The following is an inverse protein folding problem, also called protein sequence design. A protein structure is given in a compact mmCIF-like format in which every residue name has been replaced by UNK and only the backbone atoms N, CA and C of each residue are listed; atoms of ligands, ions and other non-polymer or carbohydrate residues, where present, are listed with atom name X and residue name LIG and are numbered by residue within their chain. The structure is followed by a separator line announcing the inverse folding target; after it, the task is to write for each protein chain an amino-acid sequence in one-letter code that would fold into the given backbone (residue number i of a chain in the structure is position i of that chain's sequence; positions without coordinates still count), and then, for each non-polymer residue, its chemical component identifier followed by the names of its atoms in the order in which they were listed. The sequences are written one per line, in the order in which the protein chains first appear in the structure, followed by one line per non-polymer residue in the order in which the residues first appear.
data_IF_707930773658
#
_entry.id   IF_707930773658
#
_cell.length_a   1.000
_cell.length_b   1.000
_cell.length_c   1.000
_cell.angle_alpha   90.00
_cell.angle_beta   90.00
_cell.angle_gamma   90.00
#
_symmetry.space_group_name_H-M   'P 1'
#
loop_
_entity.id
_entity.type
_entity.pdbx_description
1 polymer ?
#
# COMPACT_ATOMS: atom_id res chain seq x y z
N UNK A 1 -0.26 -21.44 3.80
CA UNK A 1 0.60 -21.04 5.05
C UNK A 1 2.02 -21.47 4.74
N UNK A 2 2.81 -21.54 3.81
CA UNK A 2 4.57 -21.72 3.88
C UNK A 2 4.68 -20.15 4.02
N UNK A 3 4.04 -19.57 2.69
CA UNK A 3 4.24 -18.34 2.58
C UNK A 3 4.30 -17.01 3.72
N UNK A 4 2.96 -17.59 4.28
CA UNK A 4 2.75 -16.70 5.97
C UNK A 4 3.73 -17.38 6.39
N UNK A 5 3.99 -18.29 6.51
CA UNK A 5 5.61 -18.82 7.61
C UNK A 5 6.98 -18.34 6.86
N UNK A 6 7.11 -17.95 5.86
CA UNK A 6 8.29 -17.55 5.32
C UNK A 6 8.15 -15.56 5.67
N UNK A 7 6.86 -14.97 5.13
CA UNK A 7 6.87 -13.67 5.87
C UNK A 7 7.01 -13.36 7.31
N UNK A 8 6.35 -14.31 8.22
CA UNK A 8 6.50 -14.62 9.64
C UNK A 8 7.89 -14.70 9.98
N UNK A 9 8.69 -15.38 9.34
CA UNK A 9 10.01 -15.60 9.37
C UNK A 9 11.15 -14.54 9.73
N UNK A 10 10.55 -14.00 8.03
CA UNK A 10 11.47 -12.66 8.14
C UNK A 10 11.32 -11.58 9.08
N UNK A 11 9.61 -11.44 9.86
CA UNK A 11 9.56 -10.30 10.56
C UNK A 11 10.60 -10.66 11.86
N UNK A 12 9.83 -12.42 11.99
CA UNK A 12 11.02 -12.72 14.12
C UNK A 12 12.10 -12.33 13.45
N UNK A 13 13.05 -12.72 12.14
CA UNK A 13 13.89 -12.80 12.00
C UNK A 13 14.96 -11.39 11.90
N UNK A 14 13.88 -10.23 11.59
CA UNK A 14 14.13 -8.31 11.79
C UNK A 14 13.75 -8.15 13.07
N UNK A 15 13.03 -8.45 13.26
CA UNK A 15 12.62 -8.62 14.87
C UNK A 15 14.15 -8.90 15.93
N UNK A 16 14.43 -10.22 15.94
CA UNK A 16 15.84 -11.01 16.52
C UNK A 16 17.05 -10.07 16.18
N UNK A 17 16.59 -9.58 14.97
CA UNK A 17 18.44 -8.37 14.84
C UNK A 17 18.00 -7.65 15.22
N UNK A 18 16.79 -6.47 15.62
CA UNK A 18 16.34 -5.52 16.06
C UNK A 18 16.54 -5.26 17.72
N UNK A 19 16.33 -6.11 18.21
CA UNK A 19 16.40 -6.37 19.88
C UNK A 19 17.15 -7.47 20.41
N UNK A 20 17.99 -7.74 19.38
CA UNK A 20 19.50 -8.09 20.35
C UNK A 20 19.24 -9.60 20.81
N UNK A 21 18.56 -10.23 20.45
CA UNK A 21 18.08 -12.09 21.50
C UNK A 21 18.76 -12.52 21.00
N UNK A 22 19.71 -12.71 19.49
CA UNK A 22 20.47 -14.04 18.72
C UNK A 22 21.82 -13.86 19.92
N UNK A 23 22.27 -12.75 20.48
CA UNK A 23 23.35 -11.98 20.85
C UNK A 23 24.40 -13.05 22.48
N UNK A 24 23.49 -13.47 23.13
CA UNK A 24 23.91 -14.37 24.30
C UNK A 24 24.37 -15.35 24.08
N UNK A 25 25.96 -15.44 24.36
CA UNK A 25 26.70 -16.99 24.63
C UNK A 25 25.90 -17.13 25.88
N UNK A 26 25.77 -18.38 25.74
CA UNK A 26 25.15 -19.33 27.36
C UNK A 26 26.62 -19.40 27.92
N UNK A 27 26.99 -18.76 29.10
CA UNK A 27 27.80 -18.57 29.75
C UNK A 27 27.42 -19.57 31.01
N UNK A 28 27.87 -20.72 30.93
CA UNK A 28 27.65 -22.19 32.12
C UNK A 28 28.60 -21.43 33.42
N UNK A 29 28.43 -21.21 34.35
CA UNK A 29 28.20 -20.66 35.93
C UNK A 29 30.01 -20.98 36.33
N UNK A 30 29.91 -19.76 36.98
CA UNK A 30 31.27 -19.64 38.08
C UNK A 30 32.40 -18.66 37.80
N UNK A 31 32.09 -17.59 38.35
CA UNK A 31 33.24 -16.89 39.46
C UNK A 31 32.27 -14.89 39.52
N UNK A 32 32.36 -14.81 40.79
CA UNK A 32 32.17 -13.50 41.08
C UNK A 32 33.29 -12.52 41.24
N UNK A 33 33.20 -11.97 40.35
CA UNK A 33 33.43 -10.46 40.01
C UNK A 33 32.92 -9.33 39.29
N UNK A 34 32.33 -8.65 40.18
CA UNK A 34 32.26 -7.11 39.46
C UNK A 34 32.30 -7.31 38.02
N UNK A 35 30.88 -6.93 37.42
CA UNK A 35 30.90 -6.40 36.12
C UNK A 35 31.51 -5.23 35.77
N UNK A 36 32.71 -4.58 35.29
CA UNK A 36 32.83 -3.27 34.80
C UNK A 36 31.74 -3.00 33.62
N UNK A 37 31.35 -2.10 33.82
CA UNK A 37 30.54 -1.21 33.17
C UNK A 37 30.96 -1.40 30.91
N UNK A 38 30.15 -2.56 30.90
CA UNK A 38 29.88 -2.87 29.32
C UNK A 38 28.65 -1.85 29.09
N UNK A 39 29.05 -0.87 28.43
CA UNK A 39 28.07 -0.49 27.64
C UNK A 39 26.84 -1.33 26.94
N UNK A 40 26.06 -2.11 27.50
CA UNK A 40 24.89 -2.80 27.21
C UNK A 40 23.88 -1.56 26.42
N UNK A 41 23.73 -2.66 25.07
CA UNK A 41 22.62 -2.44 24.29
C UNK A 41 22.55 -0.84 23.71
N UNK A 42 23.35 -0.97 22.11
CA UNK A 42 22.57 -0.20 20.94
C UNK A 42 20.79 -0.32 21.53
N UNK A 43 20.42 0.76 22.07
CA UNK A 43 18.99 1.19 22.56
C UNK A 43 18.80 2.11 21.25
N UNK A 44 18.30 0.87 20.41
CA UNK A 44 17.21 0.99 19.25
C UNK A 44 15.90 1.48 19.97
N UNK A 45 15.90 3.02 20.07
CA UNK A 45 14.70 3.93 20.55
C UNK A 45 13.43 3.32 19.41
N UNK A 46 13.18 2.50 20.13
CA UNK A 46 11.83 1.89 18.44
C UNK A 46 10.89 2.66 18.65
N UNK A 47 9.88 3.15 17.90
CA UNK A 47 8.92 3.94 18.15
C UNK A 47 7.99 2.98 18.86
N UNK A 48 7.34 3.81 20.15
CA UNK A 48 6.35 3.39 21.08
C UNK A 48 5.32 2.46 19.87
N UNK A 49 4.51 1.82 20.82
CA UNK A 49 3.60 0.75 19.64
C UNK A 49 2.43 1.53 19.14
N UNK A 50 1.84 2.46 19.99
CA UNK A 50 1.12 3.67 19.36
C UNK A 50 1.42 4.38 17.89
N UNK A 51 3.08 4.89 17.90
CA UNK A 51 3.58 5.22 16.53
C UNK A 51 3.06 4.45 15.50
N UNK A 52 3.68 2.98 15.64
CA UNK A 52 3.64 1.79 14.72
C UNK A 52 2.84 1.90 14.15
N UNK A 53 1.73 1.28 15.15
CA UNK A 53 0.12 1.34 14.11
C UNK A 53 -0.65 2.29 13.56
N UNK A 54 -0.18 3.91 13.90
CA UNK A 54 -0.39 5.00 13.52
C UNK A 54 0.34 5.34 11.81
N UNK A 55 1.40 5.02 11.95
CA UNK A 55 2.52 4.44 10.80
C UNK A 55 1.69 3.82 10.06
N UNK A 56 1.99 2.17 10.73
CA UNK A 56 0.84 1.27 9.57
C UNK A 56 -0.30 1.75 8.78
N UNK A 57 -1.17 2.40 9.50
CA UNK A 57 -2.30 3.31 9.06
C UNK A 57 -2.10 4.04 8.09
N UNK A 58 -1.24 5.28 7.93
CA UNK A 58 -1.00 6.51 7.31
C UNK A 58 -0.66 5.44 5.95
N UNK A 59 0.49 4.85 6.13
CA UNK A 59 1.67 4.10 4.97
C UNK A 59 0.34 3.25 4.26
N UNK A 60 -0.30 2.47 5.09
CA UNK A 60 -1.29 1.81 3.92
C UNK A 60 -2.22 2.74 3.40
N UNK A 61 -3.30 3.79 3.59
CA UNK A 61 -3.85 4.77 3.39
C UNK A 61 -3.15 5.54 2.40
N UNK A 62 -1.97 6.04 2.15
CA UNK A 62 -1.37 6.38 1.00
C UNK A 62 -0.86 5.55 -0.40
N UNK A 63 0.03 4.43 -0.22
CA UNK A 63 -0.45 3.65 -0.91
C UNK A 63 -1.51 2.75 -1.63
N UNK A 64 -2.82 2.77 -0.92
CA UNK A 64 -4.03 2.02 -1.36
C UNK A 64 -4.99 3.12 -2.54
N UNK A 65 -5.03 3.89 -1.20
CA UNK A 65 -5.84 4.80 -1.47
C UNK A 65 -5.12 6.04 -2.77
N UNK A 66 -3.80 6.28 -2.71
CA UNK A 66 -2.97 7.09 -3.08
C UNK A 66 -2.59 6.96 -4.44
N UNK A 67 -1.52 6.03 -4.24
CA UNK A 67 -0.91 5.74 -5.41
C UNK A 67 -0.83 4.60 -6.15
N UNK A 68 -1.58 3.62 -5.73
CA UNK A 68 -2.77 2.36 -6.42
C UNK A 68 -3.40 2.79 -7.12
N UNK A 69 -4.37 4.00 -6.65
CA UNK A 69 -5.31 4.27 -7.75
C UNK A 69 -5.34 4.90 -8.41
N UNK A 70 -4.24 5.79 -8.43
CA UNK A 70 -3.58 6.88 -9.88
C UNK A 70 -3.10 5.60 -10.70
N UNK A 71 -2.16 4.90 -10.03
CA UNK A 71 -1.38 4.35 -11.00
C UNK A 71 -2.24 3.43 -12.17
N UNK A 72 -3.15 2.41 -11.38
CA UNK A 72 -4.47 1.69 -12.41
C UNK A 72 -5.35 2.87 -12.94
N UNK A 73 -5.21 3.96 -13.02
CA UNK A 73 -6.01 4.75 -14.27
C UNK A 73 -4.87 5.48 -15.32
N UNK A 74 -3.54 5.58 -14.92
CA UNK A 74 -2.62 5.65 -15.70
C UNK A 74 -2.19 4.78 -16.94
N UNK A 75 -2.39 3.54 -15.99
CA UNK A 75 -2.47 2.20 -16.63
C UNK A 75 -3.34 2.28 -17.53
N UNK A 76 -4.49 2.20 -17.47
CA UNK A 76 -5.94 1.88 -17.97
C UNK A 76 -6.12 2.71 -19.44
N UNK A 77 -5.81 4.28 -18.61
CA UNK A 77 -6.51 5.16 -19.86
C UNK A 77 -5.40 6.32 -20.28
N UNK A 78 -4.45 6.55 -19.94
CA UNK A 78 -3.35 6.96 -20.45
C UNK A 78 -2.11 6.63 -21.70
N UNK A 79 -1.87 4.97 -21.46
CA UNK A 79 -1.71 4.66 -22.77
C UNK A 79 -1.42 5.70 -24.11
N UNK A 80 -2.10 6.33 -24.76
CA UNK A 80 -2.03 7.18 -25.58
C UNK A 80 -1.90 8.31 -25.32
N UNK A 81 -1.62 8.85 -24.72
CA UNK A 81 -1.42 10.38 -24.07
C UNK A 81 -0.20 10.11 -23.63
N UNK A 82 0.55 11.74 -23.36
CA UNK A 82 2.37 11.74 -23.34
C UNK A 82 2.65 10.65 -24.48
N UNK A 83 2.80 10.74 -25.74
CA UNK A 83 3.11 9.44 -26.79
C UNK A 83 4.38 9.81 -26.94
N UNK A 84 4.57 10.84 -26.78
CA UNK A 84 6.08 11.80 -27.57
C UNK A 84 7.08 11.96 -26.17
N UNK A 85 6.82 11.37 -24.67
CA UNK A 85 7.36 11.69 -23.59
C UNK A 85 8.06 10.49 -23.39
N UNK A 86 9.19 10.48 -23.02
CA UNK A 86 10.04 9.33 -22.38
C UNK A 86 10.65 9.34 -21.40
N UNK A 87 10.54 8.82 -20.13
CA UNK A 87 11.48 8.38 -18.92
C UNK A 87 12.61 7.37 -18.70
N UNK A 88 13.50 7.43 -18.81
CA UNK A 88 14.78 6.73 -19.22
C UNK A 88 14.34 5.58 -20.21
N UNK A 89 13.90 5.95 -21.35
CA UNK A 89 13.58 4.84 -22.45
C UNK A 89 12.55 4.24 -22.73
N UNK A 90 11.42 4.67 -21.42
CA UNK A 90 10.38 4.10 -21.08
C UNK A 90 9.39 5.01 -21.09
N UNK A 91 7.90 4.35 -21.78
CA UNK A 91 6.67 5.45 -22.45
C UNK A 91 6.33 6.01 -20.94
N UNK A 92 6.02 7.55 -21.16
CA UNK A 92 5.70 7.90 -19.82
C UNK A 92 4.33 7.58 -19.03
N UNK A 93 3.63 7.09 -19.73
CA UNK A 93 2.19 6.26 -19.17
C UNK A 93 2.68 5.08 -18.05
N UNK A 94 3.53 4.27 -19.02
CA UNK A 94 4.58 3.06 -18.19
C UNK A 94 5.32 3.62 -17.37
N UNK A 95 6.03 4.55 -16.98
CA UNK A 95 6.93 5.07 -16.19
C UNK A 95 6.12 5.11 -15.18
N UNK A 96 5.37 5.87 -15.18
CA UNK A 96 4.21 6.75 -14.12
C UNK A 96 3.56 5.46 -13.30
N UNK A 97 3.04 4.56 -14.20
CA UNK A 97 2.53 3.44 -13.66
C UNK A 97 3.55 2.67 -12.71
N UNK A 98 4.80 2.20 -13.01
CA UNK A 98 5.67 1.55 -12.07
C UNK A 98 5.99 2.26 -11.10
N UNK A 99 6.15 3.47 -11.43
CA UNK A 99 6.33 4.45 -10.06
C UNK A 99 5.68 4.21 -9.05
N UNK A 100 4.34 4.49 -9.32
CA UNK A 100 3.33 4.28 -8.58
C UNK A 100 2.93 3.27 -7.81
N UNK A 101 3.45 1.95 -8.71
CA UNK A 101 3.19 0.56 -7.95
C UNK A 101 4.35 0.22 -7.40
N UNK A 102 5.58 0.81 -7.38
CA UNK A 102 6.53 0.49 -6.63
C UNK A 102 6.98 1.47 -5.27
N UNK A 103 6.05 2.49 -4.71
CA UNK A 103 5.58 3.20 -4.22
C UNK A 103 4.36 2.69 -3.07
N UNK A 104 3.72 1.60 -3.63
CA UNK A 104 2.52 1.23 -3.30
C UNK A 104 3.37 -0.14 -2.76
N UNK A 105 4.22 -0.43 -3.53
CA UNK A 105 4.63 -2.19 -3.02
C UNK A 105 5.58 -1.52 -1.68
N UNK A 106 6.53 -0.80 -1.99
CA UNK A 106 7.31 -0.60 -0.90
C UNK A 106 6.90 -0.10 0.66
N UNK A 107 5.67 1.40 0.65
CA UNK A 107 4.85 1.70 1.68
C UNK A 107 4.31 0.24 2.37
N UNK A 108 3.31 -0.77 1.40
CA UNK A 108 2.93 -2.05 1.95
C UNK A 108 3.68 -3.13 2.63
N UNK A 109 4.87 -3.07 2.44
CA UNK A 109 5.82 -4.04 3.20
C UNK A 109 6.69 -3.28 4.09
N UNK A 110 7.01 -2.10 4.23
CA UNK A 110 7.09 -1.24 4.88
C UNK A 110 6.40 -1.36 6.53
N UNK A 111 4.99 -1.03 5.96
CA UNK A 111 3.42 -0.85 6.94
C UNK A 111 3.38 -2.24 7.60
N UNK A 112 3.33 -3.56 6.94
CA UNK A 112 3.34 -4.89 7.07
C UNK A 112 4.27 -5.40 8.50
N UNK A 113 5.82 -4.92 7.81
CA UNK A 113 6.45 -5.03 9.29
C UNK A 113 6.09 -4.23 10.32
N UNK A 114 6.08 -3.27 10.05
CA UNK A 114 5.59 -2.44 11.50
C UNK A 114 4.37 -3.12 12.28
N UNK A 115 3.57 -3.27 11.68
CA UNK A 115 2.27 -3.70 12.63
C UNK A 115 2.94 -5.20 13.41
N UNK A 116 3.24 -5.57 12.42
CA UNK A 116 3.91 -7.17 13.05
C UNK A 116 4.92 -6.82 14.24
N UNK A 117 5.87 -5.79 14.49
CA UNK A 117 6.01 -5.93 15.64
C UNK A 117 5.47 -4.73 16.18
N UNK A 118 4.60 -3.91 16.52
CA UNK A 118 3.87 -3.25 17.08
C UNK A 118 2.80 -4.26 18.01
N UNK A 119 1.86 -5.97 17.25
CA UNK A 119 1.78 -6.63 17.61
C UNK A 119 1.91 -8.11 18.97
N UNK A 120 3.34 -8.14 17.79
CA UNK A 120 4.34 -9.20 18.61
C UNK A 120 3.73 -10.75 17.84
N UNK A 121 2.77 -10.72 17.40
CA UNK A 121 2.49 -11.37 16.39
C UNK A 121 1.14 -11.89 16.11
N UNK A 122 0.10 -12.31 16.01
CA UNK A 122 -1.07 -13.07 14.94
C UNK A 122 -2.41 -11.56 15.69
N UNK A 123 -3.15 -10.87 15.72
CA UNK A 123 -3.89 -10.11 16.02
C UNK A 123 -5.45 -11.39 16.08
N UNK A 124 -5.61 -12.03 16.32
CA UNK A 124 -6.65 -12.92 16.39
C UNK A 124 -8.28 -12.50 17.12
N UNK A 125 -7.52 -10.99 17.92
CA UNK A 125 -9.23 -10.27 18.28
C UNK A 125 -10.07 -9.14 17.03
N UNK A 126 -8.73 -9.26 15.79
CA UNK A 126 -8.87 -8.18 14.78
C UNK A 126 -8.94 -9.22 13.58
N UNK A 127 -9.15 -10.40 14.04
CA UNK A 127 -9.00 -11.23 12.61
C UNK A 127 -10.09 -10.98 11.17
N UNK A 128 -10.88 -10.55 10.79
CA UNK A 128 -10.97 -10.00 9.30
C UNK A 128 -10.14 -9.05 9.22
N UNK A 129 -9.89 -7.69 9.63
CA UNK A 129 -8.78 -6.87 9.63
C UNK A 129 -7.48 -7.51 9.01
N UNK A 130 -6.85 -8.37 9.88
CA UNK A 130 -5.36 -8.95 9.81
C UNK A 130 -5.56 -10.14 8.55
N UNK A 131 -6.60 -10.85 8.55
CA UNK A 131 -6.71 -11.72 7.57
C UNK A 131 -6.30 -10.95 5.84
N UNK A 132 -7.30 -10.38 6.21
CA UNK A 132 -7.41 -9.43 4.52
C UNK A 132 -6.03 -8.67 4.14
N UNK A 133 -6.00 -8.07 5.04
CA UNK A 133 -4.58 -7.37 5.06
C UNK A 133 -3.15 -8.37 4.64
N UNK A 134 -3.04 -9.51 5.55
CA UNK A 134 -2.24 -10.60 4.56
C UNK A 134 -2.39 -10.92 3.26
N UNK A 135 -3.09 -11.54 2.93
CA UNK A 135 -3.89 -12.03 1.79
C UNK A 135 -3.43 -10.78 0.72
N UNK A 136 -4.13 -9.29 1.06
CA UNK A 136 -3.45 -8.24 0.27
C UNK A 136 -1.93 -7.77 -0.01
N UNK A 137 -1.09 -8.20 0.99
CA UNK A 137 0.19 -8.05 1.13
C UNK A 137 0.74 -9.25 0.34
N UNK A 138 0.69 -10.32 0.49
CA UNK A 138 0.63 -11.22 -0.37
C UNK A 138 0.36 -11.12 -1.82
N UNK A 139 -0.50 -10.87 -1.83
CA UNK A 139 -0.86 -10.34 -3.67
C UNK A 139 -0.01 -9.29 -4.23
N UNK A 140 0.32 -8.49 -3.31
CA UNK A 140 1.14 -6.98 -3.71
C UNK A 140 2.30 -7.52 -3.45
N UNK A 141 3.13 -8.44 -2.99
CA UNK A 141 4.28 -8.96 -3.13
C UNK A 141 4.63 -9.66 -3.87
N UNK A 142 3.89 -10.30 -4.89
CA UNK A 142 4.80 -11.40 -5.95
C UNK A 142 3.97 -10.53 -7.04
N UNK A 143 3.34 -9.45 -7.10
CA UNK A 143 2.74 -8.58 -8.35
C UNK A 143 3.75 -8.52 -8.96
N UNK A 144 4.58 -7.83 -8.42
CA UNK A 144 5.66 -6.89 -9.24
C UNK A 144 6.68 -7.97 -10.35
N UNK A 145 6.97 -9.10 -8.91
CA UNK A 145 7.69 -10.72 -9.45
C UNK A 145 7.18 -11.15 -10.74
N UNK A 146 5.78 -11.69 -10.46
CA UNK A 146 5.43 -11.49 -12.08
C UNK A 146 4.82 -10.44 -13.39
N UNK A 147 4.98 -9.54 -12.83
CA UNK A 147 5.55 -8.46 -13.60
C UNK A 147 6.45 -8.15 -14.65
N UNK A 148 7.75 -8.69 -13.83
CA UNK A 148 9.13 -9.12 -14.88
C UNK A 148 9.09 -10.12 -15.40
N UNK A 149 7.96 -11.24 -15.27
CA UNK A 149 7.84 -12.50 -16.37
C UNK A 149 7.23 -11.78 -17.45
N UNK A 150 6.76 -10.67 -17.86
CA UNK A 150 5.80 -10.33 -18.79
C UNK A 150 6.39 -10.86 -20.39
N UNK A 151 5.69 -11.79 -20.76
CA UNK A 151 6.11 -12.09 -22.40
C UNK A 151 6.72 -11.00 -23.41
N UNK A 152 7.18 -11.31 -24.14
CA UNK A 152 7.75 -9.96 -25.33
C UNK A 152 6.19 -9.16 -26.00
N UNK A 153 6.06 -8.43 -27.10
CA UNK A 153 5.56 -7.96 -27.85
C UNK A 153 5.06 -8.82 -28.82
N UNK A 154 4.06 -9.58 -29.32
CA UNK A 154 3.59 -10.46 -30.28
C UNK A 154 3.84 -11.92 -29.71
N UNK A 155 3.84 -12.09 -28.52
CA UNK A 155 3.99 -13.56 -27.81
C UNK A 155 2.62 -13.63 -27.78
N UNK A 156 1.91 -14.93 -27.80
CA UNK A 156 0.61 -15.54 -27.69
C UNK A 156 0.02 -15.15 -26.10
N UNK A 157 0.90 -15.70 -25.48
CA UNK A 157 0.74 -15.81 -23.67
C UNK A 157 0.74 -14.36 -23.49
N UNK A 158 1.16 -13.38 -24.04
CA UNK A 158 0.77 -12.28 -23.32
C UNK A 158 -0.41 -11.40 -23.11
N UNK A 159 -1.22 -12.15 -23.83
CA UNK A 159 -3.01 -12.10 -23.77
C UNK A 159 -3.27 -12.70 -22.33
N UNK A 160 -2.72 -13.44 -21.96
CA UNK A 160 -3.00 -14.46 -20.29
C UNK A 160 -2.78 -13.41 -19.32
N UNK A 161 -1.28 -13.21 -19.53
CA UNK A 161 -0.33 -12.09 -18.19
C UNK A 161 -1.20 -10.75 -18.67
N UNK A 162 -1.21 -10.47 -19.56
CA UNK A 162 -2.13 -8.93 -19.47
C UNK A 162 -3.03 -8.56 -18.68
N UNK A 163 -3.95 -10.05 -18.80
CA UNK A 163 -5.38 -10.18 -18.08
C UNK A 163 -5.11 -10.89 -16.66
N UNK A 164 -4.22 -11.79 -16.58
CA UNK A 164 -3.80 -12.00 -15.28
C UNK A 164 -3.29 -10.97 -14.21
N UNK A 165 -2.59 -10.36 -14.90
CA UNK A 165 -1.95 -8.84 -14.34
C UNK A 165 -3.20 -8.02 -13.91
N UNK A 166 -4.02 -7.54 -14.69
CA UNK A 166 -4.72 -6.68 -14.67
C UNK A 166 -6.04 -7.23 -13.61
N UNK A 167 -6.43 -8.70 -13.56
CA UNK A 167 -7.05 -9.10 -12.58
C UNK A 167 -6.32 -8.76 -10.74
N UNK A 168 -5.59 -9.50 -11.20
CA UNK A 168 -4.84 -9.70 -9.83
C UNK A 168 -4.29 -8.21 -9.27
N UNK A 169 -3.72 -7.16 -10.21
CA UNK A 169 -4.43 -5.56 -9.50
C UNK A 169 -5.55 -4.83 -9.37
N UNK A 170 -6.94 -5.23 -9.83
CA UNK A 170 -7.49 -4.83 -9.48
C UNK A 170 -8.21 -5.90 -7.92
N UNK A 171 -8.23 -6.96 -7.83
CA UNK A 171 -8.28 -7.63 -6.55
C UNK A 171 -7.65 -7.19 -5.37
N UNK A 172 -6.14 -6.71 -5.87
CA UNK A 172 -5.58 -6.63 -4.67
C UNK A 172 -5.69 -5.23 -3.76
N UNK A 173 -6.67 -4.11 -5.43
CA UNK A 173 -7.00 -3.02 -4.89
C UNK A 173 -8.55 -2.84 -3.99
N UNK A 174 -8.83 -3.93 -4.27
CA UNK A 174 -10.71 -4.13 -3.91
C UNK A 174 -10.40 -4.87 -2.47
N UNK A 175 -9.42 -5.68 -2.72
CA UNK A 175 -8.64 -6.35 -0.77
C UNK A 175 -8.48 -5.07 0.02
N UNK A 176 -7.73 -4.03 -0.29
CA UNK A 176 -6.99 -3.70 0.71
C UNK A 176 -7.93 -2.51 0.36
N UNK A 177 -8.94 -2.42 -0.03
CA UNK A 177 -9.58 -1.12 0.00
C UNK A 177 -10.90 -1.62 1.32
N UNK A 178 -11.67 -2.80 1.07
CA UNK A 178 -12.38 -3.40 1.78
C UNK A 178 -11.80 -3.51 3.65
N UNK A 179 -10.32 -3.83 3.57
CA UNK A 179 -9.38 -3.94 4.84
C UNK A 179 -9.08 -2.32 5.53
N UNK A 180 -8.78 -1.51 4.73
CA UNK A 180 -9.06 -0.06 5.18
C UNK A 180 -10.51 0.59 5.48
N UNK A 181 -11.40 0.02 5.14
CA UNK A 181 -12.67 0.24 5.53
C UNK A 181 -12.68 -0.87 7.14
N UNK A 182 -12.28 -1.89 7.36
CA UNK A 182 -12.16 -2.48 8.05
C UNK A 182 -11.26 -1.93 9.61
N UNK A 183 -10.50 -1.01 9.56
CA UNK A 183 -9.50 -0.52 10.10
C UNK A 183 -10.52 0.32 10.91
N UNK A 184 -11.74 0.91 10.40
CA UNK A 184 -12.63 1.66 11.87
C UNK A 184 -13.40 0.72 12.55
N UNK A 185 -13.16 -0.50 12.83
CA UNK A 185 -13.15 -2.00 14.00
C UNK A 185 -12.57 -2.27 14.71
N UNK A 186 -10.90 -1.90 14.34
CA UNK A 186 -10.52 -2.40 15.15
C UNK A 186 -9.81 -1.69 16.34
N UNK A 187 -10.30 -2.09 17.50
CA UNK A 187 -10.15 -1.64 18.73
C UNK A 187 -9.13 -0.88 19.44
N UNK A 188 -7.93 -1.44 18.86
CA UNK A 188 -6.23 -0.67 19.32
C UNK A 188 -6.38 1.04 18.33
N UNK A 189 -6.90 0.80 17.04
CA UNK A 189 -6.86 1.82 16.28
C UNK A 189 -7.84 3.17 16.76
N UNK A 190 -9.10 2.98 17.29
CA UNK A 190 -10.17 4.08 17.88
C UNK A 190 -10.19 5.26 17.02
N UNK A 191 -10.72 4.79 15.69
CA UNK A 191 -11.06 5.55 14.58
C UNK A 191 -12.19 5.57 14.49
N UNK A 192 -12.75 6.88 14.17
CA UNK A 192 -14.04 7.88 14.53
C UNK A 192 -15.51 6.39 13.08
N UNK A 193 -16.39 6.32 13.85
CA UNK A 193 -16.82 6.04 13.08
C UNK A 193 -17.53 6.84 11.77
N UNK A 194 -17.53 8.19 11.44
CA UNK A 194 -18.06 9.07 10.49
C UNK A 194 -16.81 8.76 9.54
N UNK A 195 -15.39 8.36 10.15
CA UNK A 195 -14.64 8.15 9.11
C UNK A 195 -14.86 6.78 7.46
N UNK A 196 -15.83 6.03 7.95
CA UNK A 196 -16.56 6.12 6.50
C UNK A 196 -16.88 6.53 5.67
N UNK A 197 -17.86 7.43 6.13
CA UNK A 197 -18.09 8.61 5.22
C UNK A 197 -16.96 9.53 3.76
N UNK A 198 -15.50 9.51 4.86
CA UNK A 198 -14.32 10.05 3.81
C UNK A 198 -13.77 9.00 3.13
N UNK A 199 -14.21 7.82 3.68
CA UNK A 199 -13.79 6.66 3.07
C UNK A 199 -14.47 6.73 1.91
N UNK A 200 -15.79 6.29 2.06
CA UNK A 200 -16.88 6.36 1.02
C UNK A 200 -17.09 7.49 -0.08
N UNK A 201 -16.44 8.60 -0.04
CA UNK A 201 -15.84 9.93 -0.97
C UNK A 201 -14.80 9.29 -1.57
N UNK A 202 -13.61 8.66 -1.20
CA UNK A 202 -12.87 8.37 -1.84
C UNK A 202 -13.21 6.89 -2.70
N UNK A 203 -13.40 6.37 -2.78
CA UNK A 203 -14.56 5.15 -3.84
C UNK A 203 -15.00 5.49 -4.76
N UNK A 204 -15.68 6.45 -4.31
CA UNK A 204 -16.82 7.78 -4.99
C UNK A 204 -15.97 8.54 -6.29
N UNK A 205 -15.13 8.88 -5.62
CA UNK A 205 -14.39 9.57 -6.55
C UNK A 205 -13.63 8.95 -7.67
N UNK A 206 -12.79 7.72 -7.21
CA UNK A 206 -12.61 6.62 -7.85
C UNK A 206 -13.22 6.27 -9.42
N UNK A 207 -14.35 5.92 -8.95
CA UNK A 207 -15.67 5.65 -9.70
C UNK A 207 -16.00 6.81 -10.49
N UNK A 208 -16.02 7.62 -10.36
CA UNK A 208 -16.35 8.76 -10.84
C UNK A 208 -14.81 9.10 -12.01
N UNK A 209 -14.07 9.17 -11.87
CA UNK A 209 -12.62 9.26 -12.45
C UNK A 209 -12.55 8.43 -13.41
N UNK A 210 -13.07 6.89 -13.04
CA UNK A 210 -12.93 5.99 -14.09
C UNK A 210 -14.11 6.08 -15.17
N UNK A 211 -15.45 6.22 -14.92
CA UNK A 211 -16.81 6.38 -15.54
C UNK A 211 -16.07 8.16 -16.51
N UNK A 212 -15.92 8.94 -15.81
CA UNK A 212 -15.11 10.29 -16.97
C UNK A 212 -13.80 9.85 -17.95
N UNK A 213 -12.88 9.13 -17.86
CA UNK A 213 -12.63 8.69 -18.70
C UNK A 213 -12.17 7.64 -19.30
N UNK A 214 -13.42 6.69 -19.01
CA UNK A 214 -14.30 5.87 -20.13
C UNK A 214 -14.75 6.47 -20.97
N UNK A 215 -15.84 7.07 -20.75
CA UNK A 215 -16.78 8.52 -21.40
C UNK A 215 -15.07 8.76 -22.66
N UNK A 216 -14.38 9.68 -22.06
CA UNK A 216 -13.06 10.04 -22.87
C UNK A 216 -12.41 9.13 -24.05
N UNK A 217 -12.17 7.93 -22.95
CA UNK A 217 -11.38 6.60 -23.92
C UNK A 217 -12.57 6.60 -25.44
N UNK A 218 -13.86 5.95 -24.75
CA UNK A 218 -14.70 5.97 -25.99
C UNK A 218 -14.39 6.73 -27.05
N UNK A 219 -14.95 7.97 -26.87
CA UNK A 219 -14.92 8.95 -27.75
C UNK A 219 -14.03 9.31 -28.31
N UNK A 220 -12.32 9.59 -27.66
CA UNK A 220 -11.18 8.91 -28.34
C UNK A 220 -11.29 8.04 -29.56
N UNK A 221 -11.94 6.65 -29.24
CA UNK A 221 -11.60 5.65 -30.34
C UNK A 221 -12.44 5.56 -31.43
N UNK A 222 -13.65 6.56 -31.39
CA UNK A 222 -14.40 6.92 -32.60
C UNK A 222 -13.96 8.21 -33.59
N UNK A 223 -12.92 8.85 -32.95
CA UNK A 223 -12.51 9.85 -33.82
C UNK A 223 -11.26 9.51 -34.53
N UNK A 224 -11.48 9.91 -36.39
CA UNK A 224 -10.56 9.47 -37.09
C UNK A 224 -9.39 9.78 -36.75
N UNK A 225 -8.94 10.73 -35.70
CA UNK A 225 -7.69 10.92 -35.74
C UNK A 225 -7.14 9.67 -34.53
N UNK A 226 -7.75 9.40 -33.92
CA UNK A 226 -7.30 8.08 -32.85
C UNK A 226 -6.10 6.86 -33.64
N UNK A 227 -6.29 6.51 -35.08
CA UNK A 227 -5.43 5.74 -35.40
C UNK A 227 -3.89 6.34 -35.56
N UNK A 228 -3.58 7.64 -35.37
CA UNK A 228 -2.30 8.02 -35.39
C UNK A 228 -1.54 7.96 -34.16
N UNK A 229 -0.97 6.90 -33.59
CA UNK A 229 0.17 6.29 -32.77
C UNK A 229 1.23 7.77 -32.56
N UNK A 230 1.20 8.67 -33.94
CA UNK A 230 2.39 9.50 -33.35
C UNK A 230 2.37 10.80 -32.83
N UNK A 231 1.08 10.50 -32.34
CA UNK A 231 0.60 11.93 -31.62
C UNK A 231 -0.54 11.62 -30.42
N UNK A 232 -1.04 12.70 -29.18
CA UNK A 232 -1.41 12.42 -28.01
C UNK A 232 -3.24 11.59 -29.20
N UNK A 233 -3.80 10.92 -28.30
CA UNK A 233 -5.00 10.54 -28.62
C UNK A 233 -5.59 11.46 -28.41
N UNK A 234 -7.30 11.72 -29.37
CA UNK A 234 -7.69 12.55 -29.36
C UNK A 234 -8.65 12.96 -27.53
N UNK A 235 -9.01 14.75 -27.28
CA UNK A 235 -9.23 14.56 -25.57
C UNK A 235 -8.19 14.19 -24.63
N UNK A 236 -7.12 13.74 -25.01
CA UNK A 236 -5.59 14.13 -23.88
C UNK A 236 -5.37 15.16 -23.22
N UNK A 237 -5.61 16.62 -23.58
CA UNK A 237 -5.99 17.63 -22.98
C UNK A 237 -7.25 17.82 -21.50
N UNK A 238 -8.17 16.70 -21.88
CA UNK A 238 -9.50 16.69 -21.23
C UNK A 238 -8.87 15.51 -20.02
N UNK A 239 -7.88 14.74 -20.49
CA UNK A 239 -7.61 13.91 -19.78
C UNK A 239 -6.41 13.64 -18.88
N UNK A 240 -5.70 15.20 -19.12
CA UNK A 240 -4.18 15.33 -18.03
C UNK A 240 -5.54 16.25 -17.09
N UNK A 241 -5.96 17.32 -17.61
CA UNK A 241 -6.59 17.94 -16.75
C UNK A 241 -7.95 17.22 -15.76
N UNK A 242 -7.89 15.98 -15.97
CA UNK A 242 -9.33 15.42 -14.93
C UNK A 242 -7.59 14.35 -14.17
N UNK A 243 -6.77 14.07 -14.76
CA UNK A 243 -6.07 13.57 -13.67
C UNK A 243 -5.45 14.60 -12.64
N UNK A 244 -5.31 15.47 -13.44
CA UNK A 244 -4.75 16.24 -11.77
C UNK A 244 -5.94 16.59 -11.16
N UNK A 245 -7.13 17.14 -11.91
CA UNK A 245 -8.03 17.26 -10.21
C UNK A 245 -8.40 16.06 -9.19
N UNK A 246 -8.18 14.76 -10.38
CA UNK A 246 -7.94 13.22 -9.28
C UNK A 246 -7.30 13.85 -8.36
N UNK A 247 -5.99 13.70 -9.04
CA UNK A 247 -4.26 13.88 -7.96
C UNK A 247 -5.06 15.15 -7.03
N UNK A 248 -5.39 15.90 -6.97
CA UNK A 248 -5.54 17.41 -5.83
C UNK A 248 -6.47 16.45 -4.65
N UNK A 249 -8.12 16.03 -5.35
CA UNK A 249 -9.01 15.30 -4.57
C UNK A 249 -8.40 14.20 -4.15
N UNK A 250 -7.97 13.36 -4.38
CA UNK A 250 -7.50 12.29 -3.63
C UNK A 250 -6.58 12.40 -2.79
N UNK A 251 -5.22 13.51 -2.90
CA UNK A 251 -4.53 14.23 -2.01
C UNK A 251 -5.09 15.07 -0.76
N UNK A 252 -6.37 15.39 -0.99
CA UNK A 252 -6.58 16.09 -0.29
C UNK A 252 -7.52 15.22 0.78
N UNK A 253 -7.76 13.75 0.71
CA UNK A 253 -9.13 12.88 1.55
C UNK A 253 -7.76 12.60 1.24
N UNK A 254 -6.57 11.86 1.12
CA UNK A 254 -5.48 11.03 1.95
C UNK A 254 -4.70 11.46 2.94
N UNK A 255 -4.64 12.99 2.82
CA UNK A 255 -4.00 14.01 3.76
C UNK A 255 -5.38 13.97 5.07
N UNK A 256 -6.25 14.31 5.02
CA UNK A 256 -7.58 13.90 6.30
C UNK A 256 -7.49 12.93 6.96
N UNK A 257 -7.06 11.77 5.92
CA UNK A 257 -8.04 10.79 6.54
C UNK A 257 -6.69 10.20 7.21
N UNK A 258 -4.90 10.64 6.55
CA UNK A 258 -3.62 10.76 7.62
C UNK A 258 -3.67 10.99 8.82
N UNK A 259 -4.34 12.43 8.55
CA UNK A 259 -4.42 13.30 9.27
C UNK A 259 -5.16 12.32 11.09
N UNK A 260 -6.19 11.93 10.59
CA UNK A 260 -7.03 11.40 10.95
C UNK A 260 -6.82 10.48 12.24
N UNK A 261 -5.81 9.77 11.14
CA UNK A 261 -5.36 8.32 11.95
C UNK A 261 -3.86 8.79 13.17
N UNK A 262 -3.57 10.12 12.87
CA UNK A 262 -2.30 10.60 13.76
C UNK A 262 -3.33 10.97 14.58
N UNK A 263 -4.15 11.59 14.83
CA UNK A 263 -4.73 12.13 15.68
C UNK A 263 -5.58 11.70 16.16
N UNK A 264 -5.89 10.38 16.32
CA UNK A 264 -6.50 9.34 16.84
C UNK A 264 -5.99 8.88 18.29
N UNK A 265 -7.25 8.95 18.90
CA UNK A 265 -6.21 8.09 20.44
C UNK A 265 -5.88 6.79 20.43
N UNK A 266 -5.09 6.05 21.07
CA UNK A 266 -4.86 4.57 21.02
C UNK A 266 -5.35 4.01 22.16
N UNK A 267 -6.43 2.59 21.68
CA UNK A 267 -6.74 2.06 23.26
C UNK A 267 -5.68 1.15 23.41
N UNK A 268 -6.48 1.15 25.03
CA UNK A 268 -5.79 0.11 25.71
C UNK A 268 -5.99 -1.45 25.06
N UNK A 269 -5.23 -2.34 24.90
CA UNK A 269 -5.15 -3.62 24.50
C UNK A 269 -5.84 -4.53 25.89
N UNK A 270 -6.15 -4.06 26.75
CA UNK A 270 -6.78 -4.76 27.80
C UNK A 270 -8.22 -3.95 28.12
N UNK A 271 -8.98 -3.47 27.44
CA UNK A 271 -10.39 -2.97 26.70
C UNK A 271 -11.04 -2.04 28.14
N UNK A 272 -9.28 -1.22 28.88
CA UNK A 272 -9.86 -0.15 29.90
C UNK A 272 -10.25 0.66 28.97
N UNK A 273 -11.16 2.19 29.43
CA UNK A 273 -11.50 3.41 29.33
C UNK A 273 -10.26 4.50 29.25
N UNK A 274 -10.34 5.07 28.11
CA UNK A 274 -9.40 6.28 28.48
C UNK A 274 -9.52 7.06 29.38
N UNK A 275 -8.09 6.97 30.37
CA UNK A 275 -7.96 7.84 31.55
C UNK A 275 -8.00 8.95 30.95
N UNK A 276 -9.14 10.03 31.58
CA UNK A 276 -9.39 11.33 31.55
C UNK A 276 -8.19 12.11 32.45
N UNK A 277 -7.01 13.18 31.88
CA UNK A 277 -5.97 13.52 32.10
C UNK A 277 -6.97 15.21 31.87
#
# INVERSE_FOLDING_TARGET
MWLIAILFAIVEGVRGSLLGEDALPKVDGKDETEPGNVPSDIDLDLPDGATLIKLHGAFMVVAWMGTTSMGILIARYFKRTWVNQQFFGTDAWFFWHRACMLFTWTFTLIAFIMIFIDVDGWSYDEAPHAILGTITTIVCFFHPILAMLRPGVGDEKRKYFNWGHWFGGNLAHILATVTIFLSITVKKAQLPSWLYSILSLSVLAYVIAHIYFNVLLRKAQHHGAYGNRNIDAPYSTWRKRGLLIYCLVTLCIVIAVVTIIILAPIGDSNGGTPVSE
#
